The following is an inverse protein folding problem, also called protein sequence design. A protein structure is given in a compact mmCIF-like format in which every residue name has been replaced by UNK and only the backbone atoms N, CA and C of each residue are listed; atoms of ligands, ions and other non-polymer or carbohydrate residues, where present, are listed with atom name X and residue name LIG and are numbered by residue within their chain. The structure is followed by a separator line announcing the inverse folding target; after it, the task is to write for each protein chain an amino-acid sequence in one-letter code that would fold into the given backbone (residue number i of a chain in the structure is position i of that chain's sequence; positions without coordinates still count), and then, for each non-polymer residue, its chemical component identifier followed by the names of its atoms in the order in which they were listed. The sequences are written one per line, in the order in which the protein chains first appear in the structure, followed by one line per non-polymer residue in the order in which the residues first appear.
data_IF_536788087497
#
_entry.id   IF_536788087497
#
_cell.length_a   1.000
_cell.length_b   1.000
_cell.length_c   1.000
_cell.angle_alpha   90.00
_cell.angle_beta   90.00
_cell.angle_gamma   90.00
#
_symmetry.space_group_name_H-M   'P 1'
#
loop_
_entity.id
_entity.type
_entity.pdbx_description
1 polymer ?
#
# COMPACT_ATOMS: atom_id res chain seq x y z
N UNK A 1 -21.59 -20.55 -24.27
CA UNK A 1 -20.93 -21.64 -22.73
C UNK A 1 -20.02 -21.65 -22.86
N UNK A 2 -19.13 -21.59 -21.43
CA UNK A 2 -18.03 -20.84 -20.77
C UNK A 2 -17.39 -22.70 -21.07
N UNK A 3 -15.86 -22.38 -20.96
CA UNK A 3 -15.26 -23.92 -21.25
C UNK A 3 -14.84 -24.32 -19.39
N UNK A 4 -16.13 -23.45 -18.48
CA UNK A 4 -15.68 -23.58 -16.83
C UNK A 4 -16.20 -24.88 -16.56
N UNK A 5 -17.56 -25.21 -17.24
CA UNK A 5 -18.59 -26.88 -16.59
C UNK A 5 -17.72 -27.76 -16.88
N UNK A 6 -17.04 -27.61 -18.10
CA UNK A 6 -16.38 -29.57 -18.51
C UNK A 6 -14.99 -29.52 -17.55
N UNK A 7 -14.50 -28.16 -17.27
CA UNK A 7 -13.24 -27.99 -15.97
C UNK A 7 -13.39 -28.47 -15.04
N UNK A 8 -15.04 -27.95 -14.25
CA UNK A 8 -15.29 -28.12 -12.79
C UNK A 8 -15.27 -29.59 -12.96
N UNK A 9 -16.39 -30.45 -13.87
CA UNK A 9 -16.55 -31.82 -14.05
C UNK A 9 -15.11 -32.76 -13.76
N UNK A 10 -14.19 -32.37 -14.82
CA UNK A 10 -12.80 -32.72 -14.92
C UNK A 10 -12.82 -32.75 -13.07
N UNK A 11 -12.04 -31.91 -12.72
CA UNK A 11 -11.72 -31.49 -11.45
C UNK A 11 -12.53 -32.60 -10.14
N UNK A 12 -13.90 -32.64 -10.06
CA UNK A 12 -14.35 -33.18 -9.43
C UNK A 12 -14.06 -34.93 -9.51
N UNK A 13 -14.36 -35.15 -10.76
CA UNK A 13 -13.47 -36.62 -11.16
C UNK A 13 -12.53 -37.14 -10.63
N UNK A 14 -11.47 -36.40 -11.05
CA UNK A 14 -10.23 -36.33 -9.98
C UNK A 14 -10.29 -36.20 -8.77
N UNK A 15 -10.71 -35.68 -7.59
CA UNK A 15 -10.84 -35.49 -6.69
C UNK A 15 -11.71 -36.72 -6.18
N UNK A 16 -12.87 -37.35 -6.55
CA UNK A 16 -13.39 -38.57 -6.25
C UNK A 16 -12.37 -39.31 -6.67
N UNK A 17 -11.71 -39.71 -7.33
CA UNK A 17 -10.71 -40.67 -7.79
C UNK A 17 -9.75 -41.07 -6.52
N UNK A 18 -9.03 -39.50 -6.55
CA UNK A 18 -8.15 -39.43 -5.19
C UNK A 18 -8.40 -40.00 -3.82
N UNK A 19 -10.07 -39.77 -3.80
CA UNK A 19 -10.73 -40.44 -2.39
C UNK A 19 -10.53 -41.82 -2.16
N UNK A 20 -11.21 -42.37 -3.67
CA UNK A 20 -11.29 -43.88 -3.65
C UNK A 20 -9.75 -44.64 -3.61
N UNK A 21 -8.44 -43.94 -4.30
CA UNK A 21 -7.04 -44.79 -4.06
C UNK A 21 -6.62 -45.14 -2.93
N UNK A 22 -7.17 -44.66 -1.87
CA UNK A 22 -6.41 -45.33 -0.56
C UNK A 22 -7.15 -46.40 0.10
N UNK A 23 -7.93 -47.15 -0.87
CA UNK A 23 -8.57 -48.54 -0.77
C UNK A 23 -7.79 -49.68 -1.45
N UNK A 24 -7.18 -49.47 -2.01
CA UNK A 24 -6.73 -51.07 -3.18
C UNK A 24 -5.21 -50.63 -3.23
N UNK A 25 -4.56 -49.93 -2.85
CA UNK A 25 -2.96 -49.74 -3.65
C UNK A 25 -2.18 -49.25 -2.43
N UNK A 26 -1.07 -50.11 -2.40
CA UNK A 26 0.15 -49.83 -1.22
C UNK A 26 1.22 -49.41 -2.28
N UNK A 27 1.03 -49.38 -3.48
CA UNK A 27 2.08 -49.42 -4.41
C UNK A 27 2.95 -47.85 -4.80
N UNK A 28 1.99 -46.73 -5.07
CA UNK A 28 2.15 -45.68 -5.17
C UNK A 28 2.19 -44.43 -4.63
N UNK A 29 2.69 -44.06 -3.80
CA UNK A 29 2.99 -42.69 -3.12
C UNK A 29 2.73 -42.00 -4.83
N UNK A 30 4.03 -42.54 -5.53
CA UNK A 30 3.97 -41.01 -6.38
C UNK A 30 2.95 -41.28 -7.09
N UNK A 31 2.17 -42.16 -7.48
CA UNK A 31 0.72 -41.81 -8.03
C UNK A 31 -0.22 -40.94 -7.62
N UNK A 32 0.05 -41.24 -6.12
CA UNK A 32 -0.85 -40.40 -4.99
C UNK A 32 -0.42 -38.75 -5.61
N UNK A 33 0.97 -38.50 -5.60
CA UNK A 33 1.29 -36.98 -5.70
C UNK A 33 1.18 -36.85 -7.32
N UNK A 34 1.17 -37.33 -8.16
CA UNK A 34 0.93 -37.31 -9.74
C UNK A 34 -0.46 -36.84 -10.02
N UNK A 35 -1.05 -37.52 -9.01
CA UNK A 35 -2.86 -37.51 -9.14
C UNK A 35 -3.14 -35.63 -7.98
N UNK A 36 -2.43 -35.83 -7.35
CA UNK A 36 -2.45 -34.55 -6.58
C UNK A 36 -1.91 -33.11 -7.28
N UNK A 37 -0.94 -33.41 -8.32
CA UNK A 37 -0.06 -32.49 -8.82
C UNK A 37 -1.14 -32.13 -10.08
N UNK A 38 -1.71 -33.16 -10.92
CA UNK A 38 -2.67 -33.03 -11.91
C UNK A 38 -3.95 -32.21 -11.41
N UNK A 39 -4.20 -32.67 -10.26
CA UNK A 39 -5.26 -31.84 -9.70
C UNK A 39 -5.19 -30.48 -9.38
N UNK A 40 -3.85 -30.65 -8.95
CA UNK A 40 -3.67 -28.70 -8.91
C UNK A 40 -3.45 -27.75 -9.65
N UNK A 41 -2.87 -28.57 -10.83
CA UNK A 41 -2.77 -27.73 -12.12
C UNK A 41 -4.08 -27.64 -12.89
N UNK A 42 -4.84 -28.72 -12.69
CA UNK A 42 -6.25 -28.64 -13.25
C UNK A 42 -7.02 -27.14 -12.43
N UNK A 43 -6.95 -27.25 -11.08
CA UNK A 43 -7.23 -26.22 -10.44
C UNK A 43 -6.93 -24.51 -10.72
N UNK A 44 -5.83 -24.58 -10.43
CA UNK A 44 -4.80 -23.44 -11.43
C UNK A 44 -5.63 -23.37 -12.79
N UNK A 45 -5.75 -24.15 -13.68
CA UNK A 45 -6.26 -23.56 -15.23
C UNK A 45 -7.12 -23.23 -14.81
N UNK A 46 -8.40 -23.91 -14.16
CA UNK A 46 -9.78 -23.29 -13.49
C UNK A 46 -9.82 -22.28 -12.84
N UNK A 47 -8.84 -21.37 -12.23
CA UNK A 47 -9.05 -20.13 -11.30
C UNK A 47 -8.23 -18.79 -12.52
N UNK A 48 -7.55 -19.29 -13.08
CA UNK A 48 -7.33 -18.69 -14.76
C UNK A 48 -8.49 -18.69 -15.54
N UNK A 49 -8.91 -19.52 -15.93
CA UNK A 49 -9.86 -19.43 -16.81
C UNK A 49 -11.42 -18.32 -16.20
N UNK A 50 -11.84 -19.00 -14.58
CA UNK A 50 -12.65 -18.05 -14.31
C UNK A 50 -12.28 -16.73 -14.02
N UNK A 51 -10.38 -16.20 -13.69
CA UNK A 51 -10.50 -14.72 -13.62
C UNK A 51 -10.75 -14.13 -15.03
N UNK A 52 -10.76 -14.72 -16.40
CA UNK A 52 -10.44 -14.37 -17.62
C UNK A 52 -12.70 -14.04 -17.73
N UNK A 53 -12.73 -14.88 -17.22
CA UNK A 53 -14.49 -15.05 -17.48
C UNK A 53 -14.72 -13.84 -16.37
N UNK A 54 -14.51 -13.46 -15.20
CA UNK A 54 -14.75 -12.46 -14.61
C UNK A 54 -14.59 -11.27 -15.35
N UNK A 55 -13.39 -10.83 -15.69
CA UNK A 55 -12.87 -9.83 -16.52
C UNK A 55 -13.60 -9.32 -17.67
N UNK A 56 -14.34 -10.48 -18.45
CA UNK A 56 -14.97 -10.25 -19.67
C UNK A 56 -16.72 -9.94 -19.33
N UNK A 57 -16.90 -10.35 -18.39
CA UNK A 57 -18.30 -10.65 -17.40
C UNK A 57 -19.11 -9.11 -17.62
N UNK A 58 -20.26 -8.46 -18.75
CA UNK A 58 -20.49 -7.27 -18.19
C UNK A 58 -21.44 -7.49 -17.13
N UNK A 59 -21.82 -5.96 -16.37
CA UNK A 59 -22.04 -5.22 -15.36
C UNK A 59 -23.92 -5.99 -15.22
N UNK A 60 -23.95 -6.62 -16.12
CA UNK A 60 -25.77 -7.10 -15.75
C UNK A 60 -25.78 -7.92 -14.68
N UNK A 61 -27.37 -7.95 -13.72
CA UNK A 61 -27.84 -8.39 -12.71
C UNK A 61 -27.60 -9.94 -12.93
N UNK A 62 -28.52 -10.30 -13.79
CA UNK A 62 -27.89 -11.82 -14.47
C UNK A 62 -26.57 -12.26 -14.24
N UNK A 63 -25.69 -11.93 -14.98
CA UNK A 63 -24.49 -12.14 -15.05
C UNK A 63 -23.68 -11.91 -13.98
N UNK A 64 -24.14 -11.07 -12.60
CA UNK A 64 -23.29 -11.45 -11.13
C UNK A 64 -23.91 -12.10 -10.54
N UNK A 65 -24.96 -12.96 -10.88
CA UNK A 65 -25.83 -14.34 -10.12
C UNK A 65 -25.04 -15.38 -10.60
N UNK A 66 -24.79 -15.27 -11.90
CA UNK A 66 -24.62 -16.60 -12.69
C UNK A 66 -22.53 -16.88 -11.98
N UNK A 67 -21.96 -15.53 -11.72
CA UNK A 67 -20.73 -15.27 -11.20
C UNK A 67 -20.37 -15.84 -10.26
N UNK A 68 -21.43 -15.59 -8.95
CA UNK A 68 -21.58 -16.02 -7.59
C UNK A 68 -21.74 -17.22 -7.59
N UNK A 69 -22.45 -18.18 -8.74
CA UNK A 69 -22.98 -19.64 -8.37
C UNK A 69 -21.30 -20.18 -8.93
N UNK A 70 -20.43 -19.93 -10.07
CA UNK A 70 -19.16 -20.33 -10.26
C UNK A 70 -18.41 -20.00 -8.91
N UNK A 71 -18.15 -19.16 -8.11
CA UNK A 71 -17.73 -18.45 -7.21
C UNK A 71 -17.45 -19.85 -6.03
N UNK A 72 -18.73 -20.09 -5.61
CA UNK A 72 -19.47 -20.94 -4.50
C UNK A 72 -19.33 -22.24 -5.41
N UNK A 73 -19.14 -22.85 -6.11
CA UNK A 73 -18.62 -24.15 -7.05
C UNK A 73 -16.84 -24.54 -6.64
N UNK A 74 -16.29 -23.31 -7.04
CA UNK A 74 -14.76 -22.67 -6.64
C UNK A 74 -14.04 -23.44 -5.41
N UNK A 75 -15.30 -22.85 -4.74
CA UNK A 75 -15.30 -22.82 -3.29
C UNK A 75 -15.42 -24.40 -2.57
N UNK A 76 -16.44 -24.47 -3.20
CA UNK A 76 -16.81 -26.04 -2.66
C UNK A 76 -15.85 -27.18 -2.97
N UNK A 77 -15.48 -26.57 -4.52
CA UNK A 77 -14.51 -27.56 -4.75
C UNK A 77 -13.14 -27.98 -3.92
N UNK A 78 -12.37 -26.62 -3.50
CA UNK A 78 -11.06 -26.78 -2.90
C UNK A 78 -11.51 -27.16 -1.02
N UNK A 79 -12.87 -27.12 -0.72
CA UNK A 79 -12.83 -27.74 0.28
C UNK A 79 -13.02 -29.17 0.50
N UNK A 80 -13.27 -29.55 -1.00
CA UNK A 80 -13.75 -31.32 -1.44
C UNK A 80 -12.02 -31.78 -2.10
N UNK A 81 -11.39 -30.82 -2.08
CA UNK A 81 -9.99 -31.32 -2.87
C UNK A 81 -9.26 -31.58 -1.23
N UNK A 82 -9.39 -30.57 -0.41
CA UNK A 82 -8.98 -30.79 1.11
C UNK A 82 -8.70 -31.79 2.21
N UNK A 83 -10.23 -32.36 1.69
CA UNK A 83 -11.17 -33.07 2.55
C UNK A 83 -10.79 -34.67 1.80
N UNK A 84 -10.28 -34.80 0.65
CA UNK A 84 -9.89 -35.64 -0.24
C UNK A 84 -8.57 -35.90 -0.20
N UNK A 85 -7.90 -35.34 0.05
CA UNK A 85 -6.52 -35.34 0.56
C UNK A 85 -6.14 -36.25 1.96
N UNK A 86 -6.77 -35.37 2.91
CA UNK A 86 -6.44 -35.62 4.22
C UNK A 86 -7.46 -36.83 4.65
N UNK A 87 -8.34 -37.50 3.72
CA UNK A 87 -9.13 -38.98 3.66
C UNK A 87 -8.34 -40.14 2.59
N UNK A 88 -7.32 -39.69 2.05
CA UNK A 88 -6.65 -39.98 1.45
C UNK A 88 -5.64 -41.19 2.24
N UNK A 89 -5.00 -39.41 2.89
CA UNK A 89 -3.59 -40.12 3.63
C UNK A 89 -4.26 -40.72 4.82
N UNK A 90 -5.19 -40.77 5.40
CA UNK A 90 -5.64 -41.62 6.44
C UNK A 90 -6.54 -42.95 6.17
N UNK A 91 -6.49 -43.31 4.45
CA UNK A 91 -6.52 -44.47 4.20
C UNK A 91 -5.54 -44.86 4.48
N UNK A 92 -4.66 -44.58 3.82
CA UNK A 92 -2.86 -45.02 3.36
C UNK A 92 -2.52 -45.69 4.73
N UNK A 93 -2.72 -44.98 6.10
CA UNK A 93 -2.21 -45.36 7.14
C UNK A 93 -2.93 -46.43 7.26
N UNK A 94 -4.13 -46.61 7.06
CA UNK A 94 -5.16 -47.82 7.43
C UNK A 94 -4.50 -49.04 6.86
N UNK A 95 -4.28 -48.75 5.66
CA UNK A 95 -3.71 -49.72 5.06
C UNK A 95 -2.35 -50.36 5.28
N UNK A 96 -1.54 -49.52 5.98
CA UNK A 96 -0.34 -49.34 6.33
C UNK A 96 -0.27 -50.41 7.66
N UNK A 97 -1.43 -49.95 8.56
CA UNK A 97 -1.39 -50.45 9.79
C UNK A 97 -2.02 -51.87 9.55
N UNK A 98 -3.23 -52.35 9.22
CA UNK A 98 -3.08 -53.44 8.72
C UNK A 98 -2.28 -54.86 8.27
N UNK A 99 -1.46 -54.16 7.34
CA UNK A 99 0.04 -54.82 7.32
C UNK A 99 0.96 -55.40 8.02
N UNK A 100 1.33 -54.36 9.07
CA UNK A 100 1.73 -54.61 10.11
C UNK A 100 1.11 -55.65 11.04
N UNK A 101 0.02 -55.55 11.37
CA UNK A 101 -0.78 -56.68 12.03
C UNK A 101 -0.56 -57.90 11.75
N UNK A 102 -0.91 -58.02 10.01
CA UNK A 102 -0.86 -59.13 9.59
C UNK A 102 0.59 -60.11 9.56
N UNK A 103 2.39 -59.14 9.77
CA UNK A 103 3.28 -59.62 9.86
C UNK A 103 3.76 -59.87 11.35
N UNK A 104 3.28 -59.31 12.58
CA UNK A 104 3.57 -59.61 14.13
C UNK A 104 2.33 -60.88 14.55
N UNK A 105 1.62 -61.47 13.36
CA UNK A 105 0.80 -62.74 13.87
C UNK A 105 1.80 -63.44 13.58
N UNK A 106 2.36 -63.83 12.25
CA UNK A 106 3.54 -64.65 12.14
C UNK A 106 4.56 -65.11 12.82
N UNK A 107 4.72 -64.10 13.94
CA UNK A 107 6.01 -64.10 14.82
C UNK A 107 5.99 -65.03 16.26
N UNK A 108 4.82 -64.99 16.57
CA UNK A 108 4.10 -65.55 17.76
C UNK A 108 4.24 -67.10 17.89
N UNK A 109 4.88 -68.09 17.27
CA UNK A 109 4.86 -69.45 16.86
C UNK A 109 5.98 -70.17 17.00
N UNK A 110 7.12 -69.16 16.80
CA UNK A 110 8.66 -69.82 17.45
C UNK A 110 9.19 -69.93 18.55
N UNK A 111 8.52 -68.90 19.65
CA UNK A 111 8.91 -68.89 20.74
C UNK A 111 9.39 -69.67 21.75
N UNK A 112 9.02 -71.28 21.84
CA UNK A 112 8.77 -72.36 22.60
C UNK A 112 10.35 -73.26 22.88
N UNK A 113 11.22 -73.63 22.27
CA UNK A 113 12.27 -74.58 22.40
C UNK A 113 13.66 -74.12 22.45
N UNK A 114 13.88 -72.72 22.64
CA UNK A 114 15.53 -72.63 22.33
C UNK A 114 16.52 -71.89 23.68
N UNK A 115 16.17 -72.28 24.59
CA UNK A 115 16.50 -70.88 25.94
C UNK A 115 17.96 -71.13 25.74
N UNK A 116 18.85 -72.18 26.06
CA UNK A 116 20.58 -71.85 25.88
C UNK A 116 21.27 -72.11 24.58
N UNK A 117 20.85 -72.66 23.61
CA UNK A 117 21.52 -72.77 22.20
C UNK A 117 20.96 -71.29 21.18
N UNK A 118 20.01 -70.29 22.11
CA UNK A 118 19.39 -69.06 21.99
C UNK A 118 20.31 -68.38 22.87
N UNK A 119 21.35 -68.66 23.92
CA UNK A 119 22.09 -67.84 24.42
C UNK A 119 23.57 -67.70 23.30
N UNK A 120 23.81 -68.75 23.06
CA UNK A 120 25.42 -69.32 22.41
C UNK A 120 24.65 -68.28 20.69
N UNK A 121 23.61 -68.53 20.25
CA UNK A 121 22.89 -68.12 18.86
C UNK A 121 22.44 -66.50 18.83
N UNK A 122 22.46 -66.40 19.79
CA UNK A 122 22.15 -64.51 20.16
C UNK A 122 23.30 -64.20 20.13
N UNK A 123 24.51 -64.71 20.94
CA UNK A 123 25.78 -63.98 20.86
C UNK A 123 26.45 -64.37 19.27
N UNK A 124 25.93 -65.22 18.52
CA UNK A 124 26.72 -65.43 17.19
C UNK A 124 25.67 -64.38 16.30
N UNK A 125 24.56 -64.00 16.88
CA UNK A 125 24.05 -63.63 15.65
C UNK A 125 23.94 -61.90 15.76
N UNK A 126 24.63 -61.08 17.04
CA UNK A 126 25.22 -59.95 17.54
C UNK A 126 26.34 -59.57 16.76
N UNK A 127 27.53 -60.69 16.59
CA UNK A 127 28.41 -60.47 16.10
C UNK A 127 28.37 -60.40 14.74
N UNK A 128 27.54 -61.50 13.89
CA UNK A 128 26.94 -61.21 12.50
C UNK A 128 26.10 -59.84 12.44
N UNK A 129 25.63 -59.79 13.30
CA UNK A 129 24.84 -57.94 13.42
C UNK A 129 25.74 -56.98 13.08
N UNK A 130 26.99 -56.96 13.96
CA UNK A 130 27.79 -56.26 13.91
C UNK A 130 29.11 -56.35 13.08
N UNK A 131 29.25 -57.00 12.67
CA UNK A 131 29.99 -57.74 11.15
C UNK A 131 29.15 -57.04 10.15
N UNK A 132 28.12 -56.65 9.95
CA UNK A 132 26.91 -56.44 8.87
C UNK A 132 26.56 -54.99 9.00
N UNK A 133 26.73 -54.61 10.24
CA UNK A 133 26.62 -53.23 10.64
C UNK A 133 28.41 -52.23 10.00
N UNK A 134 29.72 -53.38 10.41
CA UNK A 134 30.51 -52.73 9.66
C UNK A 134 30.73 -52.61 8.16
N UNK A 135 30.22 -53.50 7.93
CA UNK A 135 29.87 -53.55 6.21
C UNK A 135 29.75 -52.63 5.89
N UNK A 136 28.24 -52.25 6.24
CA UNK A 136 27.08 -51.11 6.09
C UNK A 136 28.02 -49.74 6.74
N UNK A 137 28.71 -49.19 7.05
CA UNK A 137 29.40 -48.90 7.62
C UNK A 137 30.33 -48.14 6.49
N UNK A 138 31.57 -48.82 6.11
CA UNK A 138 32.19 -49.12 5.31
C UNK A 138 31.28 -48.89 4.20
N UNK A 139 30.74 -49.08 3.54
CA UNK A 139 29.62 -48.74 2.63
C UNK A 139 29.08 -47.01 2.63
N UNK A 140 28.70 -47.03 3.29
CA UNK A 140 28.18 -45.53 4.08
C UNK A 140 29.23 -44.24 3.86
N UNK A 141 30.61 -44.90 4.33
CA UNK A 141 31.43 -43.65 3.88
C UNK A 141 31.65 -43.31 2.46
N UNK A 142 31.74 -44.39 1.42
CA UNK A 142 31.93 -44.53 0.28
C UNK A 142 30.84 -43.73 -0.29
N UNK A 143 29.14 -43.51 0.36
CA UNK A 143 28.41 -42.78 -0.26
C UNK A 143 28.45 -41.85 0.40
N UNK A 144 28.91 -41.57 1.39
CA UNK A 144 29.19 -40.19 2.24
C UNK A 144 30.00 -39.00 1.53
N UNK A 145 30.99 -39.78 0.59
CA UNK A 145 32.02 -38.74 -0.20
C UNK A 145 31.19 -38.67 -1.94
N UNK A 146 30.02 -39.40 -1.94
CA UNK A 146 29.66 -39.22 -3.33
C UNK A 146 28.24 -38.13 -3.33
N UNK A 147 28.20 -38.19 -1.94
CA UNK A 147 26.88 -37.36 -1.39
C UNK A 147 27.71 -35.54 -0.84
N UNK A 148 28.85 -35.78 -0.73
CA UNK A 148 29.47 -34.30 -0.43
C UNK A 148 29.93 -34.09 -2.13
N UNK A 149 30.34 -34.39 -2.62
CA UNK A 149 30.24 -34.36 -4.51
C UNK A 149 29.12 -33.25 -5.19
N UNK A 150 27.54 -34.37 -4.56
CA UNK A 150 26.66 -33.97 -4.82
C UNK A 150 26.06 -32.55 -4.60
N UNK A 151 26.47 -32.33 -3.21
CA UNK A 151 26.37 -30.77 -2.12
C UNK A 151 27.13 -29.66 -2.78
N UNK A 152 28.12 -30.39 -3.13
CA UNK A 152 29.12 -29.02 -3.84
C UNK A 152 28.69 -28.99 -5.03
N UNK A 153 28.47 -30.02 -5.86
CA UNK A 153 27.54 -29.34 -7.15
C UNK A 153 26.02 -28.40 -7.04
N UNK A 154 25.47 -29.13 -5.95
CA UNK A 154 24.50 -28.31 -5.63
C UNK A 154 24.47 -27.06 -5.31
N UNK A 155 25.65 -26.61 -4.35
CA UNK A 155 26.56 -25.64 -4.14
C UNK A 155 26.67 -24.44 -5.24
N UNK A 156 27.67 -25.18 -6.22
CA UNK A 156 27.85 -25.01 -7.73
C UNK A 156 26.86 -24.40 -8.43
N UNK A 157 25.45 -24.75 -8.37
CA UNK A 157 24.46 -24.48 -8.89
C UNK A 157 23.96 -23.33 -8.76
N UNK A 158 23.59 -23.03 -7.33
CA UNK A 158 23.35 -22.05 -6.50
C UNK A 158 24.06 -20.57 -6.50
N UNK A 159 25.37 -21.35 -7.08
CA UNK A 159 26.11 -19.67 -7.23
C UNK A 159 26.08 -19.20 -8.52
N UNK A 160 25.69 -20.18 -9.79
CA UNK A 160 25.82 -19.83 -10.69
C UNK A 160 24.35 -19.02 -10.98
N UNK A 161 23.37 -19.72 -10.16
CA UNK A 161 21.96 -19.00 -10.23
C UNK A 161 22.08 -17.56 -9.50
N UNK A 162 22.77 -17.23 -8.64
CA UNK A 162 22.94 -16.50 -7.91
C UNK A 162 23.52 -15.17 -8.99
N UNK A 163 25.10 -15.54 -9.85
CA UNK A 163 25.29 -14.73 -10.78
C UNK A 163 24.51 -14.61 -12.00
N UNK A 164 23.56 -15.14 -12.37
CA UNK A 164 21.97 -15.05 -13.46
C UNK A 164 21.61 -14.38 -12.77
N UNK A 165 20.92 -14.29 -11.48
CA UNK A 165 19.90 -13.22 -10.51
C UNK A 165 20.99 -11.88 -10.65
N UNK A 166 22.11 -12.03 -10.42
CA UNK A 166 22.76 -10.77 -9.98
C UNK A 166 22.86 -10.08 -11.90
N UNK A 167 23.13 -10.67 -12.88
CA UNK A 167 23.06 -10.32 -14.63
C UNK A 167 21.94 -9.85 -14.65
N UNK A 168 20.52 -10.75 -14.55
CA UNK A 168 19.05 -10.22 -14.65
C UNK A 168 18.97 -8.81 -13.62
N UNK A 169 19.66 -8.35 -12.34
CA UNK A 169 18.86 -7.44 -12.02
C UNK A 169 19.55 -5.76 -12.75
N UNK A 170 21.19 -6.50 -12.90
CA UNK A 170 21.95 -5.51 -14.16
C UNK A 170 20.82 -5.15 -15.39
N UNK A 171 20.39 -5.80 -16.11
CA UNK A 171 19.36 -5.97 -17.27
C UNK A 171 18.61 -4.95 -16.62
N UNK A 172 17.58 -5.20 -15.30
CA UNK A 172 16.49 -4.30 -15.40
C UNK A 172 16.54 -3.15 -14.54
N UNK A 173 17.98 -2.88 -13.87
CA UNK A 173 18.40 -1.54 -13.60
C UNK A 173 18.60 -0.98 -15.40
N UNK A 174 19.24 -1.57 -16.49
CA UNK A 174 19.35 -0.70 -17.16
C UNK A 174 18.33 -0.24 -18.10
N UNK A 175 17.06 -1.54 -17.99
CA UNK A 175 15.49 -1.80 -18.86
C UNK A 175 15.28 -0.31 -17.83
N UNK A 176 15.05 -0.71 -16.68
CA UNK A 176 14.24 1.19 -15.77
C UNK A 176 15.36 2.06 -16.49
N UNK A 177 16.48 2.16 -16.58
CA UNK A 177 17.40 3.52 -17.12
C UNK A 177 16.84 3.65 -18.59
N UNK A 178 16.37 2.91 -19.37
CA UNK A 178 16.01 3.44 -20.18
C UNK A 178 14.60 4.17 -20.66
N UNK A 179 13.94 3.13 -20.04
CA UNK A 179 12.47 3.25 -19.55
C UNK A 179 12.42 4.65 -19.55
N UNK A 180 12.75 5.28 -17.89
CA UNK A 180 12.80 6.81 -17.49
C UNK A 180 13.66 7.29 -18.46
N UNK A 181 14.57 7.03 -19.29
CA UNK A 181 14.78 8.16 -20.39
C UNK A 181 13.65 8.34 -21.37
N UNK A 182 13.09 7.55 -21.56
CA UNK A 182 12.16 7.68 -22.52
C UNK A 182 10.98 8.42 -22.22
N UNK A 183 10.32 7.87 -20.82
CA UNK A 183 9.35 8.66 -19.76
C UNK A 183 9.85 10.06 -19.68
N UNK A 184 11.34 10.39 -19.51
CA UNK A 184 11.34 11.83 -19.42
C UNK A 184 11.58 12.61 -20.46
N UNK A 185 11.75 11.69 -22.01
CA UNK A 185 11.79 12.44 -23.05
C UNK A 185 10.65 13.08 -23.55
N UNK A 186 9.43 12.14 -23.01
CA UNK A 186 8.00 12.38 -23.19
C UNK A 186 7.53 13.11 -22.41
N UNK A 187 8.31 13.43 -21.21
CA UNK A 187 7.44 14.42 -19.97
C UNK A 187 7.85 15.93 -20.87
N UNK A 188 9.33 15.87 -21.21
CA UNK A 188 9.54 17.28 -21.75
C UNK A 188 8.89 17.80 -22.86
N UNK A 189 8.43 16.55 -23.78
CA UNK A 189 8.14 17.09 -24.95
C UNK A 189 6.62 17.64 -24.75
N UNK A 190 5.76 17.13 -23.74
CA UNK A 190 4.63 17.50 -23.01
C UNK A 190 4.99 18.74 -22.82
N UNK A 191 5.74 19.22 -21.86
CA UNK A 191 6.17 20.25 -21.13
C UNK A 191 6.22 21.32 -22.32
N UNK A 192 7.07 21.26 -23.42
CA UNK A 192 7.41 22.19 -24.91
C UNK A 192 5.74 22.29 -25.08
N UNK A 193 4.66 21.35 -25.50
CA UNK A 193 3.43 21.31 -26.17
C UNK A 193 2.78 22.26 -24.95
N UNK A 194 2.97 22.11 -23.88
CA UNK A 194 2.16 22.93 -22.59
C UNK A 194 2.38 24.16 -22.65
N UNK A 195 3.47 24.63 -22.68
CA UNK A 195 4.39 25.97 -23.05
C UNK A 195 3.90 26.67 -24.20
N UNK A 196 4.21 26.37 -25.05
CA UNK A 196 3.85 27.37 -26.76
C UNK A 196 2.61 27.61 -26.14
N UNK A 197 1.30 26.55 -25.86
CA UNK A 197 -0.05 26.71 -25.56
C UNK A 197 -0.22 27.84 -24.32
N UNK A 198 0.65 27.58 -23.41
CA UNK A 198 0.37 28.33 -22.41
C UNK A 198 1.13 29.88 -22.76
N UNK A 199 2.17 30.09 -23.47
CA UNK A 199 2.29 31.69 -23.82
C UNK A 199 1.36 32.10 -24.97
N UNK A 200 0.78 31.26 -25.59
CA UNK A 200 -0.04 32.00 -26.82
C UNK A 200 -1.35 32.22 -25.96
N UNK A 201 -1.70 31.37 -25.21
CA UNK A 201 -3.28 31.73 -24.01
C UNK A 201 -2.45 33.19 -23.16
N UNK A 202 -1.27 33.22 -22.88
CA UNK A 202 -1.22 34.13 -22.36
C UNK A 202 -1.16 35.82 -22.99
N UNK A 203 -0.60 35.46 -24.12
CA UNK A 203 -0.50 36.92 -25.15
C UNK A 203 -1.77 36.83 -25.51
N UNK A 204 -3.14 36.12 -25.60
CA UNK A 204 -4.48 36.53 -25.79
C UNK A 204 -4.68 37.11 -24.65
N UNK A 205 -4.85 36.51 -23.46
CA UNK A 205 -5.02 36.94 -22.28
C UNK A 205 -4.65 38.39 -21.92
N UNK A 206 -3.23 38.49 -22.59
CA UNK A 206 -3.09 39.39 -22.01
C UNK A 206 -3.83 41.00 -23.13
N UNK A 207 -3.70 40.55 -24.59
CA UNK A 207 -4.99 41.32 -25.30
C UNK A 207 -6.41 41.36 -24.86
N UNK A 208 -6.61 40.65 -24.16
CA UNK A 208 -8.00 40.71 -24.13
C UNK A 208 -8.18 41.37 -22.26
N UNK A 209 -6.97 41.21 -21.61
CA UNK A 209 -7.06 41.91 -20.28
C UNK A 209 -7.17 43.75 -20.77
N UNK A 210 -5.92 43.86 -22.03
CA UNK A 210 -5.70 45.18 -22.31
C UNK A 210 -6.96 45.54 -22.94
N UNK A 211 -7.70 45.04 -24.24
CA UNK A 211 -8.63 45.09 -24.97
C UNK A 211 -10.29 45.42 -24.76
N UNK A 212 -10.36 44.10 -23.69
CA UNK A 212 -11.52 43.43 -23.76
C UNK A 212 -11.69 43.39 -22.00
N UNK A 213 -10.84 43.76 -21.33
CA UNK A 213 -11.37 43.45 -19.51
C UNK A 213 -11.99 44.52 -19.33
N UNK A 214 -11.28 45.70 -19.45
CA UNK A 214 -11.41 47.76 -19.36
C UNK A 214 -12.96 47.88 -20.03
N UNK A 215 -12.98 48.27 -21.34
CA UNK A 215 -14.12 48.37 -21.78
C UNK A 215 -15.73 47.36 -22.00
N UNK A 216 -15.33 45.99 -21.84
CA UNK A 216 -16.53 45.35 -22.01
C UNK A 216 -16.61 45.14 -20.81
N UNK A 217 -15.80 44.49 -19.60
CA UNK A 217 -16.60 44.86 -17.75
C UNK A 217 -17.25 45.80 -18.07
N UNK A 218 -17.00 47.15 -18.01
CA UNK A 218 -17.13 48.70 -17.79
C UNK A 218 -18.67 48.16 -18.86
N UNK A 219 -18.88 48.09 -19.77
CA UNK A 219 -20.20 47.52 -20.51
C UNK A 219 -21.13 46.82 -20.90
N UNK A 220 -20.32 45.54 -19.65
CA UNK A 220 -21.35 44.38 -19.77
C UNK A 220 -21.75 44.60 -18.38
N UNK A 221 -21.01 45.42 -17.06
CA UNK A 221 -21.89 45.33 -16.09
C UNK A 221 -22.77 46.19 -15.57
N UNK A 222 -22.45 47.60 -16.97
CA UNK A 222 -23.31 48.22 -16.68
C UNK A 222 -24.98 47.99 -17.43
N UNK A 223 -24.89 47.03 -18.41
CA UNK A 223 -26.36 46.92 -18.58
C UNK A 223 -26.51 45.26 -17.55
N UNK A 224 -25.35 44.25 -17.54
CA UNK A 224 -25.76 43.14 -16.50
C UNK A 224 -26.19 43.88 -15.15
N UNK A 225 -25.65 44.77 -14.78
CA UNK A 225 -26.44 44.97 -13.26
C UNK A 225 -28.09 46.07 -13.09
N UNK A 226 -27.96 46.70 -14.34
CA UNK A 226 -29.22 47.24 -14.79
C UNK A 226 -30.19 46.47 -15.75
N UNK A 227 -29.79 44.93 -15.36
CA UNK A 227 -30.76 43.83 -16.13
C UNK A 227 -30.87 42.92 -15.24
N UNK A 228 -29.76 42.41 -14.05
CA UNK A 228 -29.88 41.88 -13.02
C UNK A 228 -30.50 42.35 -11.66
N UNK A 229 -30.81 43.70 -11.83
CA UNK A 229 -32.07 44.37 -10.79
C UNK A 229 -31.42 44.85 -9.51
N UNK A 230 -30.10 45.62 -9.51
CA UNK A 230 -29.71 46.64 -8.39
C UNK A 230 -29.96 48.01 -8.94
N UNK A 231 -30.93 48.32 -9.93
CA UNK A 231 -31.13 49.55 -9.76
C UNK A 231 -32.78 49.68 -10.07
N UNK A 232 -33.59 49.33 -8.83
CA UNK A 232 -34.93 50.01 -8.67
C UNK A 232 -34.92 50.11 -7.20
N UNK A 233 -34.58 50.81 -6.66
CA UNK A 233 -34.52 51.74 -5.07
C UNK A 233 -34.17 50.86 -4.06
N UNK A 234 -33.88 52.41 -3.03
CA UNK A 234 -33.49 51.92 -1.78
C UNK A 234 -32.16 51.65 -1.11
N UNK A 235 -31.13 52.52 -1.21
CA UNK A 235 -30.05 53.07 -0.55
C UNK A 235 -30.70 53.23 1.42
N UNK A 236 -29.83 52.91 2.42
CA UNK A 236 -29.16 53.54 3.34
C UNK A 236 -28.58 54.62 3.16
N UNK A 237 -28.95 55.58 3.22
CA UNK A 237 -27.52 56.86 3.96
C UNK A 237 -27.20 56.39 5.27
N UNK A 238 -26.30 56.02 5.46
CA UNK A 238 -25.16 55.71 6.95
C UNK A 238 -24.16 57.48 7.04
N UNK A 239 -24.84 57.90 8.28
CA UNK A 239 -24.01 59.08 8.60
C UNK A 239 -23.03 59.01 8.38
N UNK A 240 -22.20 60.04 7.93
CA UNK A 240 -20.91 60.37 7.80
C UNK A 240 -20.04 60.39 9.58
N UNK A 241 -19.43 60.02 10.27
CA UNK A 241 -19.44 60.40 11.26
C UNK A 241 -17.96 61.05 11.32
N UNK A 242 -17.56 62.14 11.41
CA UNK A 242 -16.11 62.85 10.47
C UNK A 242 -15.10 63.07 11.96
N UNK A 243 -15.57 62.41 12.84
CA UNK A 243 -13.99 62.21 13.92
C UNK A 243 -13.26 60.98 13.98
N UNK A 244 -13.46 59.87 13.09
CA UNK A 244 -12.03 58.95 13.48
C UNK A 244 -11.07 59.35 11.96
N UNK A 245 -10.27 60.10 13.32
CA UNK A 245 -8.61 60.15 12.32
C UNK A 245 -8.20 59.07 11.98
N UNK A 246 -8.58 57.64 12.16
CA UNK A 246 -7.93 56.79 11.07
C UNK A 246 -8.13 56.82 9.54
N UNK A 247 -9.42 57.30 9.48
CA UNK A 247 -9.94 57.27 8.19
C UNK A 247 -9.70 58.15 7.11
N UNK A 248 -9.12 59.49 7.79
CA UNK A 248 -8.66 60.60 6.91
C UNK A 248 -6.96 60.63 7.02
N UNK A 249 -6.12 59.59 8.09
CA UNK A 249 -4.87 59.29 7.29
C UNK A 249 -4.99 58.18 6.16
N UNK A 250 -6.20 57.16 6.32
CA UNK A 250 -5.91 56.13 5.14
C UNK A 250 -5.95 57.34 3.70
N UNK A 251 -7.03 57.80 3.47
CA UNK A 251 -7.42 58.30 2.55
C UNK A 251 -6.03 59.71 1.95
N UNK A 252 -5.44 60.41 2.34
CA UNK A 252 -4.43 61.20 2.48
C UNK A 252 -3.24 59.90 2.33
N UNK A 253 -3.07 59.12 2.58
CA UNK A 253 -1.85 57.98 2.24
C UNK A 253 -2.21 57.38 0.80
N UNK A 254 -3.79 56.85 0.73
CA UNK A 254 -4.12 56.65 -0.62
C UNK A 254 -3.42 57.65 -1.47
N UNK A 255 -3.94 59.11 -1.81
CA UNK A 255 -3.86 59.84 -2.24
C UNK A 255 -2.70 59.90 -2.77
N UNK A 256 -1.69 60.57 -2.14
CA UNK A 256 0.02 60.26 -2.20
C UNK A 256 0.34 59.06 -2.67
N UNK A 257 -0.05 57.92 -2.43
CA UNK A 257 0.32 56.78 -3.08
C UNK A 257 0.06 56.55 -4.97
N UNK A 258 -0.70 57.20 -5.26
CA UNK A 258 -1.62 56.80 -6.13
C UNK A 258 -1.21 58.06 -7.25
N UNK A 259 -0.44 59.60 -6.41
CA UNK A 259 -0.67 60.56 -7.37
C UNK A 259 1.57 60.58 -7.74
N UNK A 260 2.03 59.40 -7.27
CA UNK A 260 3.84 58.87 -6.69
C UNK A 260 4.39 58.05 -7.95
N UNK A 261 3.14 57.04 -8.96
CA UNK A 261 3.42 56.59 -10.24
C UNK A 261 3.68 56.99 -11.53
N UNK A 262 4.85 57.73 -11.72
CA UNK A 262 6.09 56.67 -12.30
C UNK A 262 7.32 57.23 -12.31
N UNK A 263 8.01 57.62 -11.22
CA UNK A 263 9.40 57.59 -11.63
C UNK A 263 9.96 56.93 -10.21
N UNK A 264 10.02 57.03 -9.41
CA UNK A 264 11.00 57.19 -7.87
C UNK A 264 10.52 55.99 -7.65
N UNK A 265 11.93 55.01 -7.07
CA UNK A 265 12.29 53.49 -6.41
C UNK A 265 11.62 53.68 -4.79
N UNK A 266 11.71 52.34 -4.88
CA UNK A 266 10.59 51.69 -3.42
C UNK A 266 11.45 52.00 -2.66
N UNK A 267 12.72 52.23 -2.48
CA UNK A 267 13.43 52.51 -1.07
C UNK A 267 12.66 53.80 -0.47
N UNK A 268 12.64 54.87 -1.51
CA UNK A 268 12.20 55.83 -1.44
C UNK A 268 10.97 56.21 -1.27
N UNK A 269 9.93 55.87 -1.44
CA UNK A 269 8.86 55.55 -0.89
C UNK A 269 8.24 55.45 0.09
N UNK A 270 9.16 54.17 0.80
CA UNK A 270 8.74 53.16 1.85
C UNK A 270 9.62 54.74 3.00
N UNK A 271 10.82 55.36 2.88
CA UNK A 271 11.05 56.63 3.89
C UNK A 271 10.14 57.68 3.56
N UNK A 272 9.62 58.13 2.79
CA UNK A 272 8.76 59.05 3.28
C UNK A 272 7.09 58.17 3.46
N UNK A 273 7.00 57.21 3.88
CA UNK A 273 6.14 55.99 4.26
C UNK A 273 5.93 56.61 5.71
N UNK A 274 7.19 56.30 6.43
CA UNK A 274 7.67 56.21 7.23
C UNK A 274 7.77 57.18 8.38
N UNK A 275 8.46 58.63 7.41
CA UNK A 275 8.47 60.00 8.53
C UNK A 275 6.59 60.93 8.21
N UNK A 276 6.00 59.93 7.46
CA UNK A 276 4.37 60.97 7.52
C UNK A 276 3.86 59.85 8.27
N UNK A 277 4.36 58.48 8.81
CA UNK A 277 3.61 58.00 10.11
C UNK A 277 3.98 58.53 11.47
N UNK A 278 5.54 58.82 11.55
CA UNK A 278 5.83 58.90 12.75
C UNK A 278 5.30 60.95 13.30
N UNK A 279 4.62 61.21 12.11
CA UNK A 279 4.13 62.69 12.37
C UNK A 279 2.87 62.81 12.39
N UNK A 280 1.61 61.65 12.27
CA UNK A 280 0.83 61.42 11.98
C UNK A 280 0.74 60.69 13.94
N UNK A 281 1.91 59.58 13.75
CA UNK A 281 1.58 59.22 15.73
C UNK A 281 1.38 60.26 16.49
N UNK A 282 2.56 61.68 16.35
CA UNK A 282 3.00 62.57 17.27
C UNK A 282 1.68 63.30 17.32
N UNK A 283 0.86 63.22 16.27
CA UNK A 283 -0.18 64.32 16.16
C UNK A 283 -1.47 63.50 17.10
N UNK A 284 -1.56 62.33 17.38
CA UNK A 284 -2.31 61.41 17.86
C UNK A 284 -2.08 61.50 19.63
N UNK A 285 -1.01 61.72 19.91
CA UNK A 285 -0.57 61.63 21.10
C UNK A 285 -0.97 63.31 21.88
N UNK A 286 -1.44 64.14 21.36
CA UNK A 286 -1.99 65.39 22.04
C UNK A 286 -3.31 65.38 22.06
N UNK A 287 -4.12 64.75 21.95
CA UNK A 287 -5.40 64.95 22.18
C UNK A 287 -5.96 63.72 22.92
N UNK A 288 -5.38 63.33 24.01
CA UNK A 288 -5.76 62.64 25.24
C UNK A 288 -5.01 62.77 26.44
N UNK A 289 -5.11 64.01 26.54
CA UNK A 289 -5.07 64.28 28.05
C UNK A 289 -5.68 65.29 28.31
N UNK A 290 -7.16 64.75 29.05
CA UNK A 290 -7.92 65.38 30.11
C UNK A 290 -8.57 64.20 31.15
N UNK A 291 -8.17 64.44 32.28
CA UNK A 291 -8.84 63.28 33.14
C UNK A 291 -8.65 64.49 34.29
N UNK A 292 -9.20 64.99 34.47
CA UNK A 292 -10.00 65.89 35.73
C UNK A 292 -10.50 65.16 37.02
N UNK A 293 -10.17 65.37 38.32
CA UNK A 293 -10.11 64.23 38.87
C UNK A 293 -11.03 64.51 39.63
N UNK A 294 -11.99 63.47 40.36
CA UNK A 294 -12.43 63.84 41.73
C UNK A 294 -11.37 63.42 42.77
N UNK A 295 -11.24 64.08 43.74
CA UNK A 295 -10.31 64.07 45.04
C UNK A 295 -11.53 63.47 46.05
N UNK A 296 -11.12 63.05 47.30
CA UNK A 296 -11.23 62.50 48.20
C UNK A 296 -12.00 60.94 48.88
N UNK A 297 -11.51 60.20 49.48
CA UNK A 297 -10.78 60.53 51.02
C UNK A 297 -10.27 59.53 51.25
N UNK A 298 -9.12 59.65 52.21
CA UNK A 298 -8.29 58.88 53.03
C UNK A 298 -9.11 58.65 54.54
N UNK A 299 -8.61 58.10 55.17
CA UNK A 299 -7.50 56.74 55.80
C UNK A 299 -7.72 55.40 56.00
N UNK A 300 -6.88 54.81 56.71
CA UNK A 300 -6.51 53.61 57.51
C UNK A 300 -6.72 52.51 57.73
N UNK A 301 -5.72 51.99 58.22
CA UNK A 301 -4.89 50.95 58.55
C UNK A 301 -5.04 49.31 57.83
N UNK A 302 -3.97 48.53 57.95
CA UNK A 302 -2.91 48.19 58.84
C UNK A 302 -2.85 46.91 58.86
N UNK A 303 -1.68 46.18 58.89
CA UNK A 303 -1.74 44.40 58.94
C UNK A 303 -1.33 44.20 57.20
N UNK A 304 -0.21 44.01 56.64
CA UNK A 304 0.49 42.59 56.80
C UNK A 304 0.70 41.64 58.06
N UNK A 305 0.81 40.43 57.68
CA UNK A 305 2.00 39.63 56.95
C UNK A 305 1.48 38.89 56.29
N UNK A 306 2.19 38.42 54.98
CA UNK A 306 3.45 37.13 55.48
C UNK A 306 2.36 35.46 54.89
N UNK A 307 2.74 34.98 53.83
CA UNK A 307 3.23 33.99 53.69
C UNK A 307 3.79 33.72 52.58
N UNK A 308 5.33 33.08 52.24
CA UNK A 308 6.30 33.20 51.32
C UNK A 308 6.22 31.84 50.30
N UNK A 309 7.07 32.11 49.54
CA UNK A 309 7.71 31.10 48.57
C UNK A 309 7.17 30.36 47.35
N UNK A 310 8.24 31.09 46.37
CA UNK A 310 7.94 29.99 44.80
C UNK A 310 8.55 29.11 44.97
N UNK A 311 8.32 28.42 43.93
CA UNK A 311 9.38 27.83 42.92
C UNK A 311 9.56 26.17 43.13
N UNK A 312 9.67 25.54 42.97
CA UNK A 312 10.36 24.02 42.61
C UNK A 312 10.98 23.86 41.11
N UNK A 313 12.39 23.82 40.86
CA UNK A 313 13.03 23.90 39.47
C UNK A 313 13.10 22.18 39.02
N UNK A 314 12.72 22.06 37.97
CA UNK A 314 12.94 20.82 37.52
C UNK A 314 14.68 19.99 37.48
N UNK A 315 14.42 18.75 38.05
CA UNK A 315 15.39 17.81 37.43
C UNK A 315 14.87 16.53 37.84
#
# INVERSE_FOLDING_TARGET
MSNLDPLIETCLSLISRLQRFGTHSLASRDVRQELADLIQTKLRDLDSEFARYKATCPRDTASQIVLESYTEQIANLRVLYRKAQVTSAKNVEKSLLKERQMLFEGRKEVKEEASEKAVLNKSRDITESLKRVHQMASQNVLRGEMHLESLDQSSRDMQMLQQKYTTFDVLLAGSKKLVRHLEQADKQDRILMMASLGFLALVVAWILYRRVLKLPLMILTWPLLKLFGIVRGSGPKMPKNPNNPAEALVDTLVDTLVEATPSVSIDTLVETLVETLETAVASSAAADIDLEIPVVSEPLDETLPDSGAPIRDEL
#
